data_IF_142181093261
#
_entry.id   IF_142181093261
#
_cell.length_a   1.000
_cell.length_b   1.000
_cell.length_c   1.000
_cell.angle_alpha   90.00
_cell.angle_beta   90.00
_cell.angle_gamma   90.00
#
_symmetry.space_group_name_H-M   'P 1'
#
loop_
_entity.id
_entity.type
_entity.pdbx_description
1 polymer ?
#
# COMPACT_ATOMS: atom_id res chain seq x y z
N UNK A 1 19.58 0.71 7.34
CA UNK A 1 19.05 2.16 6.86
C UNK A 1 18.01 1.13 5.79
N UNK A 2 17.26 1.19 5.17
CA UNK A 2 16.48 0.52 4.18
C UNK A 2 15.46 1.24 3.34
N UNK A 3 15.11 0.81 2.29
CA UNK A 3 14.42 2.00 0.84
C UNK A 3 13.09 1.58 1.33
N UNK A 4 11.79 2.52 1.10
CA UNK A 4 10.51 1.99 1.94
C UNK A 4 9.62 3.07 0.75
N UNK A 5 8.47 2.37 -0.06
CA UNK A 5 7.87 3.30 -1.18
C UNK A 5 6.49 3.43 0.21
N UNK A 6 6.38 4.45 0.31
CA UNK A 6 4.86 5.10 1.32
C UNK A 6 3.72 4.67 0.36
N UNK A 7 2.20 4.22 0.95
CA UNK A 7 0.86 4.24 0.51
C UNK A 7 -0.02 5.08 0.95
N UNK A 8 -1.04 5.55 0.12
CA UNK A 8 -2.01 6.43 0.84
C UNK A 8 -2.46 5.90 2.25
N UNK A 9 -2.69 6.92 3.03
CA UNK A 9 -3.99 6.56 4.70
C UNK A 9 -5.27 5.44 3.67
N UNK A 10 -5.26 4.88 5.20
CA UNK A 10 -6.57 4.05 4.81
C UNK A 10 -7.95 4.80 4.33
N UNK A 11 -8.52 4.13 3.17
CA UNK A 11 -9.28 5.35 3.00
C UNK A 11 -10.66 5.02 3.99
N UNK A 12 -11.20 6.07 4.53
CA UNK A 12 -12.56 5.65 5.53
C UNK A 12 -13.96 4.46 5.48
N UNK A 13 -14.08 4.26 4.20
CA UNK A 13 -14.75 3.12 3.67
C UNK A 13 -14.14 2.09 2.91
N UNK A 14 -14.44 0.45 3.10
CA UNK A 14 -14.20 -0.57 2.73
C UNK A 14 -14.77 -0.19 1.96
N UNK A 15 -13.88 -1.54 0.72
CA UNK A 15 -14.43 -1.58 -0.60
C UNK A 15 -15.53 -2.56 -0.52
N UNK A 16 -16.70 -2.19 -0.73
CA UNK A 16 -18.00 -3.17 -0.98
C UNK A 16 -18.12 -4.57 -1.45
N UNK A 17 -17.23 -4.81 -2.04
CA UNK A 17 -17.37 -6.19 -2.79
C UNK A 17 -17.04 -7.05 -1.66
N UNK A 18 -15.66 -6.78 -1.68
CA UNK A 18 -14.80 -7.90 -0.62
C UNK A 18 -15.01 -7.53 0.99
N UNK A 19 -15.04 -6.13 1.37
CA UNK A 19 -14.69 -5.76 2.35
C UNK A 19 -13.37 -5.17 3.35
N UNK A 20 -12.39 -5.08 2.55
CA UNK A 20 -10.90 -4.79 2.77
C UNK A 20 -10.56 -3.32 2.06
N UNK A 21 -9.58 -3.52 3.03
CA UNK A 21 -9.28 -1.80 2.24
C UNK A 21 -7.73 -1.99 0.77
N UNK A 22 -8.34 -0.84 0.04
CA UNK A 22 -7.73 -0.84 -0.76
C UNK A 22 -6.68 0.02 -0.77
N UNK A 23 -4.72 -0.83 -0.67
CA UNK A 23 -4.17 0.14 -0.98
C UNK A 23 -3.89 0.43 -2.64
N UNK A 24 -3.35 2.03 -2.36
CA UNK A 24 -2.91 2.71 -3.44
C UNK A 24 -1.42 3.36 -2.78
N UNK A 25 -0.42 3.02 -3.70
CA UNK A 25 0.72 3.30 -3.99
C UNK A 25 0.60 5.59 -3.77
N UNK A 26 1.55 5.95 -2.27
CA UNK A 26 1.53 7.65 -2.30
C UNK A 26 2.30 8.02 -3.66
N UNK A 27 1.97 8.97 -4.37
CA UNK A 27 1.95 9.46 -5.82
C UNK A 27 2.15 11.21 -5.41
N UNK A 28 3.54 11.78 -5.92
CA UNK A 28 3.27 13.24 -6.16
C UNK A 28 3.70 13.28 -7.37
N UNK A 29 2.67 14.70 -8.16
CA UNK A 29 2.76 13.69 -9.67
C UNK A 29 2.86 12.87 -9.79
N UNK A 30 3.76 12.66 -11.00
CA UNK A 30 4.07 11.41 -11.69
C UNK A 30 4.92 10.32 -11.23
N UNK A 31 5.69 10.92 -9.44
CA UNK A 31 6.46 9.90 -8.70
C UNK A 31 6.04 9.26 -7.56
N UNK A 32 6.74 8.38 -7.50
CA UNK A 32 6.62 7.78 -5.97
C UNK A 32 6.85 8.22 -5.10
N UNK A 33 5.96 8.26 -3.82
CA UNK A 33 6.74 8.86 -2.25
C UNK A 33 7.61 7.70 -1.51
N UNK A 34 9.08 7.84 -1.30
CA UNK A 34 9.85 7.15 -0.96
C UNK A 34 10.29 7.73 0.05
N UNK A 35 11.25 6.61 1.29
CA UNK A 35 11.62 7.00 2.19
C UNK A 35 13.46 6.25 2.17
N UNK A 36 14.04 6.79 2.73
CA UNK A 36 15.33 5.24 3.70
C UNK A 36 14.44 5.62 5.44
N UNK A 37 14.61 4.82 6.22
CA UNK A 37 14.48 4.24 7.74
C UNK A 37 15.39 3.61 7.96
N UNK A 38 15.22 3.55 9.29
CA UNK A 38 16.31 2.74 10.41
C UNK A 38 15.59 1.15 9.92
N UNK A 39 15.89 0.14 9.70
CA UNK A 39 15.10 -1.23 9.63
C UNK A 39 14.73 -1.39 10.92
N UNK A 40 14.95 -0.87 12.07
CA UNK A 40 14.30 -1.57 13.41
C UNK A 40 13.20 -0.59 13.64
N UNK A 41 12.22 0.65 12.97
CA UNK A 41 11.70 1.08 12.54
C UNK A 41 10.13 0.30 11.86
N UNK A 42 10.74 -0.61 11.47
CA UNK A 42 9.90 -1.61 10.65
C UNK A 42 9.49 -2.59 11.69
N UNK A 43 7.95 -2.57 12.09
CA UNK A 43 7.86 -3.78 13.13
C UNK A 43 7.33 -5.17 12.86
N UNK A 44 6.19 -5.08 11.72
CA UNK A 44 5.89 -6.36 11.24
C UNK A 44 5.69 -6.07 9.94
N UNK A 45 5.47 -7.00 9.09
CA UNK A 45 5.10 -7.37 7.75
C UNK A 45 3.38 -7.27 7.93
N UNK A 46 2.24 -7.26 7.05
CA UNK A 46 1.32 -7.00 6.66
C UNK A 46 1.08 -8.59 5.76
N UNK A 47 -0.08 -9.50 5.50
CA UNK A 47 -0.63 -9.94 4.41
C UNK A 47 -1.29 -9.46 3.69
N UNK A 48 -1.05 -8.93 2.11
CA UNK A 48 -1.97 -8.60 1.07
C UNK A 48 -2.73 -9.71 0.53
N UNK A 49 -3.95 -9.36 -0.26
CA UNK A 49 -4.90 -10.28 -0.84
C UNK A 49 -4.97 -9.38 -2.27
N UNK A 50 -4.68 -10.18 -3.14
CA UNK A 50 -4.37 -9.76 -4.57
C UNK A 50 -6.02 -9.24 -4.99
N UNK A 51 -6.05 -8.10 -5.39
CA UNK A 51 -7.19 -7.60 -5.89
C UNK A 51 -7.04 -7.66 -7.18
N UNK A 52 -7.78 -9.00 -8.27
CA UNK A 52 -7.46 -9.11 -9.59
C UNK A 52 -8.63 -7.99 -10.10
N UNK A 53 -8.20 -7.96 -11.48
CA UNK A 53 -8.89 -6.75 -12.23
C UNK A 53 -9.94 -7.65 -13.48
N UNK A 54 -10.55 -6.60 -14.24
CA UNK A 54 -11.25 -7.49 -15.01
C UNK A 54 -10.78 -8.50 -15.63
N UNK A 55 -9.26 -8.62 -16.09
CA UNK A 55 -8.42 -9.63 -16.51
C UNK A 55 -7.82 -10.06 -14.99
N UNK A 56 -8.15 -11.48 -14.77
CA UNK A 56 -6.55 -12.52 -14.02
C UNK A 56 -5.82 -12.82 -15.23
N UNK A 57 -4.55 -13.20 -15.08
CA UNK A 57 -3.96 -13.86 -15.98
C UNK A 57 -4.67 -15.20 -15.91
#
# INVERSE_FOLDING_TARGET
LTYIEWFTPFPPALDRNNGLYKLSRLMRGSDRVASIVPVGDIVRSIHLILKFGDSAP
#
